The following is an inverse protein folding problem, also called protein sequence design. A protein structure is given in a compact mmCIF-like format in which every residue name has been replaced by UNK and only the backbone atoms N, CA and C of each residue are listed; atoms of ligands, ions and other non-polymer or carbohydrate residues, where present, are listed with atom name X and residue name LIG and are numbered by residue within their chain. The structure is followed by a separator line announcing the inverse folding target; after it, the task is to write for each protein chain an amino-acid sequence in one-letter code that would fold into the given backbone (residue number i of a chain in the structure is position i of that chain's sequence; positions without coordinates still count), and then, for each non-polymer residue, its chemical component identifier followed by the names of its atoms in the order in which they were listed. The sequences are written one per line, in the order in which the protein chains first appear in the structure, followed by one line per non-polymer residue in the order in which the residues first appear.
data_IF_826119273851
#
_entry.id   IF_826119273851
#
_cell.length_a   1.000
_cell.length_b   1.000
_cell.length_c   1.000
_cell.angle_alpha   90.00
_cell.angle_beta   90.00
_cell.angle_gamma   90.00
#
_symmetry.space_group_name_H-M   'P 1'
#
loop_
_entity.id
_entity.type
_entity.pdbx_description
1 polymer ?
#
# COMPACT_ATOMS: atom_id res chain seq x y z
N UNK A 1 -0.68 -17.83 -8.80
CA UNK A 1 -1.21 -15.90 -9.26
C UNK A 1 -0.41 -15.17 -9.76
N UNK A 2 -0.29 -14.90 -11.04
CA UNK A 2 0.82 -14.38 -11.80
C UNK A 2 0.11 -12.80 -11.77
N UNK A 3 0.58 -12.25 -10.84
CA UNK A 3 1.12 -10.42 -10.58
C UNK A 3 1.25 -10.06 -12.86
N UNK A 4 0.42 -9.98 -13.29
CA UNK A 4 0.34 -8.96 -14.78
C UNK A 4 1.02 -7.73 -14.23
N UNK A 5 1.95 -6.71 -14.92
CA UNK A 5 2.14 -5.55 -15.26
C UNK A 5 0.82 -4.90 -15.19
N UNK A 6 -0.59 -5.33 -15.05
CA UNK A 6 -1.87 -4.72 -15.53
C UNK A 6 -1.85 -3.27 -14.53
N UNK A 7 -1.66 -4.14 -13.12
CA UNK A 7 -1.70 -3.42 -12.08
C UNK A 7 -0.89 -2.56 -11.28
N UNK A 8 0.34 -2.27 -11.85
CA UNK A 8 1.21 -1.75 -11.88
C UNK A 8 1.09 0.07 -11.77
N UNK A 9 0.98 0.73 -10.12
CA UNK A 9 1.51 1.80 -9.82
C UNK A 9 2.96 2.16 -9.57
N UNK A 10 3.19 3.20 -10.20
CA UNK A 10 4.38 4.15 -10.24
C UNK A 10 4.15 5.06 -8.95
N UNK A 11 5.30 4.68 -8.05
CA UNK A 11 5.14 6.09 -6.98
C UNK A 11 5.81 7.32 -7.66
N UNK A 12 4.95 8.24 -6.78
CA UNK A 12 5.23 9.49 -7.45
C UNK A 12 6.45 10.04 -7.13
N UNK A 13 6.61 10.03 -5.45
CA UNK A 13 7.69 10.75 -4.82
C UNK A 13 8.42 9.63 -4.03
N UNK A 14 9.62 9.55 -3.99
CA UNK A 14 10.66 8.39 -3.18
C UNK A 14 9.91 8.05 -1.95
N UNK A 15 9.19 8.41 -1.14
CA UNK A 15 8.97 8.32 0.24
C UNK A 15 7.22 7.48 -0.32
N UNK A 16 6.80 7.23 -1.41
CA UNK A 16 5.33 7.13 -1.68
C UNK A 16 5.26 5.33 -2.09
N UNK A 17 6.58 4.51 -1.63
CA UNK A 17 6.35 3.05 -2.02
C UNK A 17 5.93 2.05 -1.66
N UNK A 18 4.90 3.05 -0.19
CA UNK A 18 3.71 2.26 0.50
C UNK A 18 2.74 2.09 -0.08
N UNK A 19 2.39 3.38 -0.49
CA UNK A 19 1.22 4.00 -0.95
C UNK A 19 1.10 3.55 -2.49
N UNK A 20 2.35 3.41 -3.22
CA UNK A 20 2.22 2.47 -4.27
C UNK A 20 2.22 1.10 -4.47
N UNK A 21 2.70 0.57 -3.51
CA UNK A 21 2.17 -0.94 -3.11
C UNK A 21 0.92 -1.58 -2.66
N UNK A 22 0.65 -0.58 -1.91
CA UNK A 22 -1.02 -0.68 -1.47
C UNK A 22 -2.31 -0.86 -2.54
N UNK A 23 -1.97 0.34 -3.66
CA UNK A 23 -2.28 0.66 -4.77
C UNK A 23 -2.60 -0.10 -5.15
N UNK A 24 -1.52 -1.29 -5.68
CA UNK A 24 -1.56 -2.54 -7.12
C UNK A 24 -2.52 -3.32 -6.52
N UNK A 25 -2.36 -3.37 -4.87
CA UNK A 25 -2.80 -4.55 -4.34
C UNK A 25 -4.48 -4.36 -4.22
N UNK A 26 -4.75 -3.51 -4.11
CA UNK A 26 -6.45 -3.13 -4.16
C UNK A 26 -7.00 -2.95 -5.65
N UNK A 27 -5.98 -2.46 -6.26
CA UNK A 27 -6.59 -2.37 -7.93
C UNK A 27 -6.61 -3.70 -8.21
N UNK A 28 -5.66 -4.93 -8.11
CA UNK A 28 -5.62 -6.33 -8.38
C UNK A 28 -7.17 -6.51 -8.00
N UNK A 29 -7.41 -6.64 -6.84
CA UNK A 29 -9.21 -6.90 -6.28
C UNK A 29 -10.22 -5.95 -6.47
N UNK A 30 -9.39 -5.07 -7.82
CA UNK A 30 -11.16 -4.55 -8.22
C UNK A 30 -11.25 -2.92 -7.59
N UNK A 31 -10.49 -2.53 -6.86
CA UNK A 31 -10.84 -1.43 -5.84
C UNK A 31 -9.57 -0.21 -6.33
N UNK A 32 -9.90 0.73 -7.22
CA UNK A 32 -8.92 1.69 -7.09
C UNK A 32 -9.04 2.80 -6.85
N UNK A 33 -7.97 3.44 -5.83
CA UNK A 33 -7.45 4.67 -4.98
C UNK A 33 -6.28 5.69 -5.90
N UNK A 34 -6.36 6.90 -5.42
CA UNK A 34 -5.39 8.12 -5.53
C UNK A 34 -4.34 7.75 -4.96
N UNK A 35 -3.17 8.11 -5.54
CA UNK A 35 -1.84 8.03 -4.61
C UNK A 35 -2.05 8.65 -3.57
N UNK A 36 -2.75 10.24 -3.56
CA UNK A 36 -2.69 10.96 -2.98
C UNK A 36 -3.72 10.72 -2.01
N UNK A 37 -4.85 9.82 -2.02
CA UNK A 37 -5.56 9.39 -1.37
C UNK A 37 -5.25 8.25 -0.10
N UNK A 38 -4.20 7.53 -0.56
CA UNK A 38 -3.22 6.41 0.04
C UNK A 38 -2.36 6.97 1.20
N UNK A 39 -1.64 7.81 0.43
CA UNK A 39 -0.56 8.94 1.33
C UNK A 39 -0.74 9.45 2.48
N UNK A 40 -2.30 9.88 2.21
CA UNK A 40 -2.83 10.72 3.12
C UNK A 40 -3.34 9.74 4.39
N UNK A 41 -3.82 8.61 3.94
CA UNK A 41 -4.46 7.70 4.95
C UNK A 41 -3.44 6.89 5.53
N UNK A 42 -2.26 6.77 4.99
CA UNK A 42 -1.33 5.94 5.41
C UNK A 42 -0.39 6.96 6.26
N UNK A 43 -0.29 8.28 6.31
CA UNK A 43 0.11 9.65 7.17
C UNK A 43 1.89 9.04 6.66
N UNK A 44 1.76 8.72 5.47
CA UNK A 44 3.24 8.97 4.54
C UNK A 44 4.06 10.39 4.99
N UNK A 45 5.05 10.30 5.68
CA UNK A 45 5.82 11.33 6.10
C UNK A 45 7.34 11.37 5.05
N UNK A 46 7.93 12.06 5.21
CA UNK A 46 9.51 12.73 4.50
C UNK A 46 9.82 11.33 4.70
N UNK A 47 10.01 10.52 5.83
CA UNK A 47 10.43 9.07 6.00
C UNK A 47 9.63 8.25 5.76
N UNK A 48 8.85 8.27 4.74
CA UNK A 48 7.98 7.21 4.26
C UNK A 48 6.88 6.77 5.25
N UNK A 49 6.45 5.37 4.87
CA UNK A 49 4.93 4.69 5.65
C UNK A 49 6.05 3.71 6.71
N UNK A 50 5.17 3.27 7.61
CA UNK A 50 5.33 2.41 8.58
C UNK A 50 4.55 1.33 7.97
N UNK A 51 5.01 0.21 8.58
CA UNK A 51 4.35 -1.21 8.47
C UNK A 51 3.06 -1.08 9.40
N UNK A 52 2.95 -0.55 10.34
CA UNK A 52 1.63 -0.35 11.47
C UNK A 52 0.79 0.19 10.59
N UNK A 53 0.89 1.36 10.01
CA UNK A 53 0.27 2.68 8.71
C UNK A 53 -0.19 1.44 7.76
N UNK A 54 0.64 0.72 6.83
CA UNK A 54 0.02 0.10 6.15
C UNK A 54 -1.17 -1.08 6.32
N UNK A 55 -0.96 -1.43 7.66
CA UNK A 55 -1.57 -2.58 8.08
C UNK A 55 -3.27 -1.87 8.74
N UNK A 56 -2.99 -0.75 9.48
CA UNK A 56 -4.17 -0.43 10.13
C UNK A 56 -4.92 0.02 8.42
N UNK A 57 -4.54 0.72 7.42
CA UNK A 57 -5.43 1.32 6.25
C UNK A 57 -5.44 0.20 5.85
N UNK A 58 -5.00 -0.56 5.14
CA UNK A 58 -5.27 -2.06 4.50
C UNK A 58 -6.61 -2.58 5.06
N UNK A 59 -6.66 -2.62 6.67
CA UNK A 59 -7.95 -3.48 7.71
C UNK A 59 -8.78 -2.61 7.31
N UNK A 60 -8.63 -1.50 7.38
CA UNK A 60 -9.72 -0.21 6.81
C UNK A 60 -10.48 -0.35 5.82
N UNK A 61 -9.70 -0.76 4.94
CA UNK A 61 -10.07 -0.69 3.18
C UNK A 61 -10.99 -2.40 2.95
N UNK A 62 -10.99 -3.33 4.51
CA UNK A 62 -11.35 -4.41 3.93
C UNK A 62 -10.65 -5.60 3.83
N UNK A 63 -9.03 -5.36 3.91
CA UNK A 63 -8.39 -6.40 3.42
C UNK A 63 -8.37 -6.76 5.35
N UNK A 64 -7.95 -8.54 5.47
CA UNK A 64 -7.38 -9.06 6.67
C UNK A 64 -5.98 -8.86 6.42
N UNK A 65 -5.29 -8.57 7.34
CA UNK A 65 -3.91 -8.32 7.09
C UNK A 65 -2.82 -9.04 8.05
N UNK A 66 -1.73 -9.35 8.19
CA UNK A 66 -0.82 -9.97 8.82
C UNK A 66 0.48 -9.69 9.03
N UNK A 67 0.83 -9.01 9.83
CA UNK A 67 2.38 -8.47 9.79
C UNK A 67 3.19 -9.59 10.29
N UNK A 68 4.02 -9.96 9.40
CA UNK A 68 4.99 -11.17 9.84
C UNK A 68 6.65 -10.44 10.41
N UNK A 69 7.12 -11.01 11.06
CA UNK A 69 8.71 -10.57 11.36
C UNK A 69 9.62 -11.79 10.92
N UNK A 70 10.48 -11.87 10.35
CA UNK A 70 11.12 -13.16 10.07
C UNK A 70 12.02 -13.00 11.27
N UNK A 71 12.66 -13.61 12.34
CA UNK A 71 13.67 -13.84 12.67
C UNK A 71 15.03 -14.78 12.56
N UNK A 72 15.81 -14.06 11.85
CA UNK A 72 16.95 -14.85 11.86
C UNK A 72 18.37 -14.56 12.63
#
# INVERSE_FOLDING_TARGET
MKFSKRFYRAQVDSQDCGAAALAMILEFYGSHYSLDFLRRKLRTTVNGTTAYGLVQVADKLGFETVPIKRFG
#
